data_IF_389274084997
#
_entry.id   IF_389274084997
#
_cell.length_a   1.000
_cell.length_b   1.000
_cell.length_c   1.000
_cell.angle_alpha   90.00
_cell.angle_beta   90.00
_cell.angle_gamma   90.00
#
_symmetry.space_group_name_H-M   'P 1'
#
loop_
_entity.id
_entity.type
_entity.pdbx_description
1 polymer ?
#
# COMPACT_ATOMS: atom_id res chain seq x y z
N UNK A 1 -0.49 -10.37 -0.87
CA UNK A 1 -1.38 -10.77 0.27
C UNK A 1 0.23 -9.71 1.01
N UNK A 2 -0.32 -9.53 2.28
CA UNK A 2 0.85 -8.44 2.84
C UNK A 2 1.73 -9.52 3.95
N UNK A 3 0.78 -10.64 4.63
CA UNK A 3 1.86 -11.54 5.42
C UNK A 3 1.85 -12.52 5.03
N UNK A 4 1.38 -13.40 3.77
CA UNK A 4 1.66 -14.39 3.12
C UNK A 4 1.37 -14.62 1.84
N UNK A 5 1.72 -14.36 0.52
CA UNK A 5 1.16 -14.31 -0.62
C UNK A 5 0.45 -15.36 -1.34
N UNK A 6 0.23 -16.29 -0.39
CA UNK A 6 -0.46 -17.46 -0.59
C UNK A 6 -1.90 -17.85 -0.05
N UNK A 7 -1.97 -17.68 1.59
CA UNK A 7 -2.61 -17.07 2.12
C UNK A 7 -3.36 -15.50 2.58
N UNK A 8 -4.86 -15.59 1.73
CA UNK A 8 -5.43 -14.32 2.16
C UNK A 8 -5.97 -14.03 3.84
N UNK A 9 -5.82 -12.68 3.93
CA UNK A 9 -6.27 -12.79 5.34
C UNK A 9 -7.40 -11.31 4.99
N UNK A 10 -8.55 -11.06 5.17
CA UNK A 10 -9.36 -9.93 5.12
C UNK A 10 -9.35 -8.73 6.21
N UNK A 11 -9.15 -7.41 5.83
CA UNK A 11 -9.31 -6.60 6.89
C UNK A 11 -10.47 -6.40 7.43
N UNK A 12 -10.66 -5.91 8.41
CA UNK A 12 -11.80 -5.31 9.13
C UNK A 12 -12.35 -3.88 8.90
N UNK A 13 -12.65 -3.54 8.25
CA UNK A 13 -13.32 -2.01 8.52
C UNK A 13 -13.25 -1.07 9.96
N UNK A 14 -12.64 -0.43 10.38
CA UNK A 14 -12.28 0.65 11.39
C UNK A 14 -11.35 -0.22 12.53
N UNK A 15 -10.98 -1.45 12.51
CA UNK A 15 -9.62 -2.06 12.78
C UNK A 15 -8.79 -1.73 12.56
N UNK A 16 -7.66 -1.06 13.34
CA UNK A 16 -6.11 -0.73 13.16
C UNK A 16 -5.33 -2.05 12.77
N UNK A 17 -4.96 -2.09 11.53
CA UNK A 17 -4.21 -3.34 10.95
C UNK A 17 -2.62 -2.88 10.54
N UNK A 18 -2.15 -2.78 11.32
CA UNK A 18 -0.62 -3.13 10.31
C UNK A 18 -0.16 -3.71 9.38
N UNK A 19 0.16 -3.56 7.63
CA UNK A 19 0.68 -4.07 6.99
C UNK A 19 2.39 -3.46 6.53
N UNK A 20 2.80 -4.65 6.15
CA UNK A 20 4.09 -4.30 6.37
C UNK A 20 4.73 -4.66 4.48
N UNK A 21 5.98 -3.42 4.19
CA UNK A 21 6.14 -3.73 2.78
C UNK A 21 7.38 -3.78 2.64
N UNK A 22 7.73 -4.77 2.78
CA UNK A 22 9.16 -5.15 2.67
C UNK A 22 9.98 -5.74 1.03
N UNK A 23 9.72 -5.82 0.36
CA UNK A 23 9.60 -6.55 -0.98
C UNK A 23 9.65 -5.14 -1.55
N UNK A 24 10.62 -4.34 -1.42
CA UNK A 24 10.06 -2.76 -2.39
C UNK A 24 11.44 -2.53 -3.09
N UNK A 25 11.21 -2.25 -4.05
CA UNK A 25 12.60 -2.01 -5.41
C UNK A 25 13.09 -0.56 -4.54
N UNK A 26 14.34 -1.12 -4.51
CA UNK A 26 15.14 0.69 -4.08
C UNK A 26 16.21 1.15 -4.94
N UNK A 27 16.18 2.38 -5.21
CA UNK A 27 17.13 3.54 -5.81
C UNK A 27 18.28 3.94 -5.10
N UNK A 28 19.07 4.27 -6.06
CA UNK A 28 20.12 5.33 -5.45
C UNK A 28 20.04 6.19 -6.11
N UNK A 29 19.70 7.46 -5.00
CA UNK A 29 19.03 9.24 -5.39
C UNK A 29 19.90 10.16 -4.83
N UNK A 30 21.10 11.01 -5.29
CA UNK A 30 21.54 11.86 -4.34
C UNK A 30 20.14 13.70 -4.77
N UNK A 31 20.12 13.92 -3.53
CA UNK A 31 19.13 14.95 -3.43
C UNK A 31 19.29 16.32 -3.57
N UNK A 32 18.99 17.00 -4.23
CA UNK A 32 19.46 18.49 -3.90
C UNK A 32 18.98 19.16 -3.09
N UNK A 33 19.86 20.35 -2.29
CA UNK A 33 19.25 21.08 -1.32
C UNK A 33 17.87 21.78 -2.09
N UNK A 34 16.89 21.57 -0.72
CA UNK A 34 15.16 22.07 -1.07
C UNK A 34 14.56 20.54 -1.80
N UNK A 35 14.84 19.82 -1.81
CA UNK A 35 14.60 18.31 -2.19
C UNK A 35 13.74 17.96 -1.09
N UNK A 36 12.18 17.56 -1.14
CA UNK A 36 11.36 16.97 -0.45
C UNK A 36 10.83 15.28 -0.36
N UNK A 37 10.90 14.46 0.42
CA UNK A 37 10.57 12.96 0.40
C UNK A 37 9.09 13.26 0.84
N UNK A 38 8.38 12.44 -0.38
CA UNK A 38 6.96 12.62 -0.79
C UNK A 38 6.15 10.80 -0.58
N UNK A 39 5.17 10.24 0.45
CA UNK A 39 5.04 9.19 0.66
C UNK A 39 3.51 9.21 0.03
N UNK A 40 3.66 8.12 -0.97
CA UNK A 40 2.08 7.83 -1.30
C UNK A 40 1.63 6.52 -1.42
N UNK A 41 0.69 6.37 -0.61
CA UNK A 41 -0.13 5.16 -0.42
C UNK A 41 -1.79 5.05 -1.03
N UNK A 42 -1.14 3.99 -2.12
CA UNK A 42 -2.62 4.02 -2.92
C UNK A 42 -2.72 2.59 -3.26
N UNK A 43 -4.14 2.62 -3.74
CA UNK A 43 -4.21 0.92 -4.16
C UNK A 43 -3.26 0.67 -5.48
N UNK A 44 -3.13 -0.55 -5.56
CA UNK A 44 -3.11 -0.54 -7.04
C UNK A 44 -4.04 -0.62 -8.35
N UNK A 45 -3.54 -0.27 -9.12
CA UNK A 45 -4.48 0.33 -10.31
C UNK A 45 -3.49 0.44 -11.22
N UNK A 46 -3.22 -0.75 -11.97
CA UNK A 46 -2.29 -1.06 -13.48
C UNK A 46 -3.26 -1.57 -14.25
N UNK A 47 -3.13 -1.68 -16.20
CA UNK A 47 -3.76 -2.44 -16.99
C UNK A 47 -3.32 -4.09 -16.35
N UNK A 48 -2.44 -4.59 -15.59
CA UNK A 48 -2.37 -5.83 -15.55
C UNK A 48 -2.62 -5.99 -14.43
N UNK A 49 -3.65 -5.45 -13.33
CA UNK A 49 -3.96 -5.94 -12.28
C UNK A 49 -5.68 -5.77 -12.25
N UNK A 50 -6.08 -6.72 -11.16
CA UNK A 50 -7.63 -6.78 -11.15
C UNK A 50 -7.96 -5.59 -9.94
N UNK A 51 -8.82 -4.88 -10.46
CA UNK A 51 -9.25 -4.09 -9.38
C UNK A 51 -10.48 -4.34 -8.02
N UNK A 52 -9.86 -4.78 -6.94
CA UNK A 52 -10.47 -4.74 -6.19
C UNK A 52 -11.29 -3.60 -4.89
N UNK A 53 -12.76 -3.97 -5.33
CA UNK A 53 -14.17 -3.01 -4.94
C UNK A 53 -14.43 -3.55 -3.84
N UNK A 54 -13.99 -3.94 -2.84
CA UNK A 54 -14.06 -4.08 -1.30
C UNK A 54 -14.94 -4.91 -0.83
N UNK A 55 -15.61 -6.06 -2.02
CA UNK A 55 -16.78 -6.85 -0.95
C UNK A 55 -15.93 -8.12 -0.33
N UNK A 56 -14.88 -8.18 -0.32
CA UNK A 56 -13.36 -9.53 0.15
C UNK A 56 -14.23 -11.10 -0.76
N UNK A 57 -14.70 -10.85 -1.48
CA UNK A 57 -14.95 -11.84 -2.43
C UNK A 57 -13.70 -12.48 -3.61
N UNK A 58 -13.37 -13.30 -4.08
CA UNK A 58 -12.73 -13.47 -5.32
C UNK A 58 -12.24 -11.81 -6.16
N UNK A 59 -11.31 -11.18 -6.17
CA UNK A 59 -11.61 -10.06 -7.21
C UNK A 59 -11.65 -10.28 -8.33
N UNK A 60 -11.55 -11.49 -9.05
CA UNK A 60 -12.33 -11.95 -10.11
C UNK A 60 -13.81 -11.65 -10.76
N UNK A 61 -14.55 -11.99 -9.44
CA UNK A 61 -16.06 -11.85 -9.67
C UNK A 61 -16.79 -10.34 -9.17
N UNK A 62 -15.63 -9.21 -8.80
CA UNK A 62 -16.40 -8.12 -8.51
C UNK A 62 -15.97 -7.16 -9.68
N UNK A 63 -17.64 -6.11 -9.79
CA UNK A 63 -17.29 -5.50 -10.95
C UNK A 63 -17.67 -3.60 -10.13
N UNK A 64 -17.86 -3.01 -11.32
CA UNK A 64 -17.87 -1.51 -10.83
C UNK A 64 -18.97 -0.95 -9.54
N UNK A 65 -20.44 -1.67 -9.94
CA UNK A 65 -21.45 -1.81 -9.50
C UNK A 65 -21.37 -2.66 -7.88
N UNK A 66 -20.29 -3.14 -7.27
CA UNK A 66 -20.04 -3.56 -6.14
C UNK A 66 -19.05 -2.18 -5.10
N UNK A 67 -18.44 -0.99 -5.77
CA UNK A 67 -18.31 -0.19 -5.74
C UNK A 67 -19.30 0.58 -4.24
N UNK A 68 -19.72 0.56 -3.44
CA UNK A 68 -20.92 0.95 -2.88
C UNK A 68 -20.68 2.48 -1.85
N UNK A 69 -19.16 1.73 -0.98
CA UNK A 69 -18.69 2.83 -0.14
C UNK A 69 -17.25 3.20 -0.70
N UNK A 70 -16.79 4.56 -0.43
CA UNK A 70 -15.58 5.23 -0.42
C UNK A 70 -14.68 4.16 0.39
N UNK A 71 -13.46 4.04 -0.36
CA UNK A 71 -12.14 3.92 0.56
C UNK A 71 -12.05 5.14 1.16
N UNK A 72 -11.85 4.75 2.93
CA UNK A 72 -11.11 5.89 3.64
C UNK A 72 -9.94 5.38 4.54
N UNK A 73 -8.86 5.93 4.46
CA UNK A 73 -8.24 5.55 5.08
C UNK A 73 -7.27 6.37 5.87
N UNK A 74 -7.08 5.81 7.42
CA UNK A 74 -6.52 6.34 8.00
C UNK A 74 -5.20 6.10 8.60
N UNK A 75 -4.46 6.63 8.21
CA UNK A 75 -2.61 6.30 8.41
C UNK A 75 -2.45 6.37 10.61
N UNK A 76 -2.09 5.73 10.90
CA UNK A 76 -1.84 5.35 12.41
C UNK A 76 0.03 6.51 12.45
N UNK A 77 -0.09 7.09 13.32
CA UNK A 77 1.12 7.98 13.70
C UNK A 77 2.31 7.62 14.35
N UNK A 78 2.00 5.87 14.39
CA UNK A 78 3.17 5.03 14.53
C UNK A 78 3.61 4.35 12.84
N UNK A 79 3.13 4.76 12.10
CA UNK A 79 3.66 4.45 10.92
C UNK A 79 5.02 4.72 10.72
N UNK A 80 6.05 3.89 10.12
CA UNK A 80 7.45 4.65 9.54
C UNK A 80 7.91 3.90 8.10
N UNK A 81 8.84 4.73 7.52
CA UNK A 81 9.38 4.09 6.31
C UNK A 81 10.65 4.66 6.49
N UNK A 82 11.44 2.99 6.37
CA UNK A 82 13.30 3.26 6.82
C UNK A 82 13.74 3.53 5.46
N UNK A 83 14.21 4.74 5.44
CA UNK A 83 15.09 5.30 3.95
C UNK A 83 16.89 4.86 4.28
N UNK A 84 17.24 4.45 3.83
CA UNK A 84 19.03 4.27 3.88
C UNK A 84 19.70 5.42 3.53
N UNK A 85 20.11 6.20 4.00
CA UNK A 85 21.40 7.44 4.33
C UNK A 85 22.85 6.96 3.82
N UNK A 86 23.32 6.86 2.78
CA UNK A 86 24.82 7.34 2.52
C UNK A 86 25.46 8.13 3.14
N UNK A 87 26.60 8.41 4.28
CA UNK A 87 26.95 9.30 5.03
C UNK A 87 28.44 9.77 4.16
N UNK A 88 28.61 9.01 3.14
CA UNK A 88 30.31 9.29 2.46
C UNK A 88 30.87 8.95 3.36
N UNK A 89 31.88 8.00 3.25
CA UNK A 89 33.30 7.89 3.47
C UNK A 89 33.98 8.20 2.42
#
# INVERSE_FOLDING_TARGET
YAKSREVRELLRPGKETTIAFDNTRIISKKLAKGSRLVVIVNGNKNPYAQVNYGTGRDVSTESVEDAKEPLLLKLSTRSKINIPIWNGE
#
